data_IF_025040930764
#
_entry.id   IF_025040930764
#
_cell.length_a   1.000
_cell.length_b   1.000
_cell.length_c   1.000
_cell.angle_alpha   90.00
_cell.angle_beta   90.00
_cell.angle_gamma   90.00
#
_symmetry.space_group_name_H-M   'P 1'
#
loop_
_entity.id
_entity.type
_entity.pdbx_description
1 polymer ?
#
# COMPACT_ATOMS: atom_id res chain seq x y z
N UNK A 1 5.26 -38.66 -23.20
CA UNK A 1 6.36 -38.83 -22.24
C UNK A 1 5.63 -39.48 -21.36
N UNK A 2 5.85 -40.49 -20.27
CA UNK A 2 5.40 -40.84 -18.86
C UNK A 2 5.45 -39.90 -17.76
N UNK A 3 4.34 -39.96 -17.28
CA UNK A 3 3.97 -39.45 -15.72
C UNK A 3 5.05 -38.56 -14.92
N UNK A 4 5.86 -40.10 -14.53
CA UNK A 4 6.83 -39.80 -13.71
C UNK A 4 8.08 -38.55 -14.15
N UNK A 5 8.14 -39.12 -15.44
CA UNK A 5 9.67 -38.12 -16.02
C UNK A 5 9.01 -36.94 -16.59
N UNK A 6 7.93 -36.23 -16.54
CA UNK A 6 7.57 -34.57 -15.97
C UNK A 6 7.37 -34.28 -14.79
N UNK A 7 7.02 -34.99 -13.50
CA UNK A 7 7.49 -34.85 -12.51
C UNK A 7 8.80 -33.99 -12.23
N UNK A 8 9.97 -34.82 -12.75
CA UNK A 8 11.63 -35.16 -12.14
C UNK A 8 11.97 -33.71 -13.28
N UNK A 9 11.39 -33.74 -14.11
CA UNK A 9 11.52 -32.29 -14.95
C UNK A 9 10.83 -30.84 -14.26
N UNK A 10 9.68 -30.98 -13.62
CA UNK A 10 9.33 -29.86 -12.94
C UNK A 10 10.18 -29.66 -11.96
N UNK A 11 10.47 -30.40 -10.84
CA UNK A 11 10.96 -30.69 -9.75
C UNK A 11 12.65 -29.85 -10.22
N UNK A 12 13.14 -29.82 -11.46
CA UNK A 12 14.70 -29.85 -11.76
C UNK A 12 14.64 -28.68 -12.09
N UNK A 13 13.30 -27.92 -12.88
CA UNK A 13 13.10 -26.55 -13.40
C UNK A 13 12.77 -25.80 -11.56
N UNK A 14 12.05 -26.25 -11.35
CA UNK A 14 12.06 -25.56 -9.86
C UNK A 14 13.27 -25.05 -9.04
N UNK A 15 13.77 -26.02 -9.07
CA UNK A 15 15.34 -25.66 -7.96
C UNK A 15 16.31 -24.89 -8.82
N UNK A 16 16.16 -25.11 -10.13
CA UNK A 16 17.18 -23.92 -10.79
C UNK A 16 16.67 -22.65 -10.83
N UNK A 17 15.21 -22.30 -10.96
CA UNK A 17 15.03 -20.88 -11.00
C UNK A 17 14.87 -20.30 -9.76
N UNK A 18 14.40 -21.54 -8.29
CA UNK A 18 15.63 -20.85 -7.02
C UNK A 18 16.41 -20.20 -6.92
N UNK A 19 17.72 -21.09 -7.48
CA UNK A 19 18.78 -20.41 -7.75
C UNK A 19 19.63 -19.14 -8.42
N UNK A 20 18.85 -19.55 -9.57
CA UNK A 20 18.68 -18.27 -10.77
C UNK A 20 18.33 -17.11 -10.20
N UNK A 21 17.30 -17.27 -9.39
CA UNK A 21 16.31 -15.85 -8.73
C UNK A 21 17.56 -15.46 -7.69
N UNK A 22 17.98 -16.04 -6.75
CA UNK A 22 18.76 -15.77 -5.72
C UNK A 22 20.18 -15.06 -6.05
N UNK A 23 20.78 -15.98 -7.36
CA UNK A 23 21.96 -15.19 -8.14
C UNK A 23 22.10 -14.33 -8.87
N UNK A 24 20.56 -14.12 -9.14
CA UNK A 24 20.48 -12.73 -10.53
C UNK A 24 19.90 -11.90 -9.58
N UNK A 25 19.34 -11.92 -8.47
CA UNK A 25 18.97 -10.72 -7.26
C UNK A 25 20.42 -9.79 -6.79
N UNK A 26 21.44 -10.95 -6.60
CA UNK A 26 22.54 -10.36 -6.42
C UNK A 26 23.51 -9.58 -7.01
N UNK A 27 23.38 -9.62 -8.72
CA UNK A 27 23.95 -9.20 -9.67
C UNK A 27 24.70 -9.45 -10.84
N UNK A 28 24.99 -11.37 -10.22
CA UNK A 28 26.12 -12.27 -10.89
C UNK A 28 25.22 -12.74 -12.11
N UNK A 29 26.38 -12.24 -13.31
CA UNK A 29 26.23 -12.31 -14.64
C UNK A 29 25.95 -13.55 -15.00
N UNK A 30 25.13 -13.92 -16.53
CA UNK A 30 24.25 -14.98 -16.82
C UNK A 30 25.40 -16.51 -16.62
N UNK A 31 27.16 -15.95 -17.50
CA UNK A 31 27.97 -16.97 -17.27
C UNK A 31 27.94 -17.53 -15.95
N UNK A 32 28.43 -16.56 -14.89
CA UNK A 32 28.80 -16.85 -13.55
C UNK A 32 27.05 -17.89 -12.95
N UNK A 33 26.57 -17.66 -13.25
CA UNK A 33 24.87 -17.94 -12.55
C UNK A 33 24.94 -19.60 -13.24
N UNK A 34 25.06 -19.55 -14.61
CA UNK A 34 25.13 -21.07 -15.34
C UNK A 34 25.90 -22.23 -15.04
N UNK A 35 27.49 -21.31 -14.31
CA UNK A 35 28.15 -22.15 -13.71
C UNK A 35 28.08 -22.70 -12.18
N UNK A 36 27.44 -21.64 -11.77
CA UNK A 36 26.86 -21.83 -10.07
C UNK A 36 25.74 -22.99 -10.38
N UNK A 37 24.97 -22.66 -11.21
CA UNK A 37 23.43 -23.93 -11.39
C UNK A 37 24.42 -25.43 -11.65
N UNK A 38 24.95 -25.28 -12.69
CA UNK A 38 26.00 -26.24 -12.95
C UNK A 38 26.41 -27.30 -11.63
N UNK A 39 27.52 -26.65 -10.86
CA UNK A 39 27.80 -26.46 -9.45
C UNK A 39 27.23 -27.58 -8.80
N UNK A 40 25.91 -26.86 -8.38
CA UNK A 40 24.58 -26.87 -7.16
C UNK A 40 23.63 -28.13 -7.79
N UNK A 41 23.51 -28.31 -8.93
CA UNK A 41 22.67 -29.33 -9.48
C UNK A 41 23.07 -30.74 -9.87
N UNK A 42 24.29 -30.28 -10.06
CA UNK A 42 24.86 -31.17 -10.55
C UNK A 42 25.25 -31.57 -12.43
N UNK A 43 24.73 -30.41 -12.96
CA UNK A 43 24.27 -30.41 -14.18
C UNK A 43 25.06 -30.05 -15.23
N UNK A 44 25.85 -30.83 -15.86
CA UNK A 44 27.27 -30.07 -16.39
C UNK A 44 27.30 -29.72 -17.74
N UNK A 45 26.07 -30.04 -18.28
CA UNK A 45 25.78 -29.65 -19.67
C UNK A 45 24.43 -28.33 -19.94
N UNK A 46 24.44 -27.85 -18.75
CA UNK A 46 23.51 -26.62 -18.67
C UNK A 46 24.08 -25.56 -20.03
N UNK A 47 22.85 -25.28 -21.04
CA UNK A 47 23.71 -23.95 -21.70
C UNK A 47 23.02 -22.62 -21.09
N UNK A 48 24.38 -21.52 -21.16
CA UNK A 48 23.70 -19.86 -20.98
C UNK A 48 22.64 -19.37 -21.58
N UNK A 49 21.83 -20.24 -22.76
CA UNK A 49 20.92 -19.30 -23.01
C UNK A 49 19.81 -20.33 -22.21
N UNK A 50 19.56 -21.17 -21.47
CA UNK A 50 18.46 -21.99 -20.83
C UNK A 50 18.39 -21.31 -19.47
N UNK A 51 19.73 -20.87 -18.96
CA UNK A 51 19.94 -19.45 -18.05
C UNK A 51 18.99 -18.21 -18.20
N UNK A 52 19.59 -17.87 -19.06
CA UNK A 52 18.69 -16.57 -20.07
C UNK A 52 17.58 -16.65 -20.18
N UNK A 53 16.64 -17.71 -20.62
CA UNK A 53 15.17 -18.22 -20.79
C UNK A 53 14.28 -17.82 -19.18
N UNK A 54 15.40 -19.09 -18.28
CA UNK A 54 14.76 -19.13 -16.86
C UNK A 54 14.24 -17.28 -16.76
N UNK A 55 15.72 -16.48 -16.69
CA UNK A 55 15.75 -15.68 -16.40
C UNK A 55 14.70 -14.75 -16.54
N UNK A 56 14.30 -14.64 -18.05
CA UNK A 56 13.14 -14.09 -18.49
C UNK A 56 11.79 -14.64 -17.97
N UNK A 57 11.46 -16.26 -17.67
CA UNK A 57 10.76 -16.55 -16.80
C UNK A 57 10.41 -16.35 -15.50
N UNK A 58 11.57 -15.79 -14.58
CA UNK A 58 11.13 -15.12 -13.77
C UNK A 58 10.98 -13.94 -13.70
N UNK A 59 11.43 -13.15 -14.76
CA UNK A 59 11.03 -11.62 -14.98
C UNK A 59 10.21 -11.30 -14.72
N UNK A 60 9.12 -12.18 -16.01
CA UNK A 60 7.53 -12.21 -16.56
C UNK A 60 6.51 -12.86 -14.90
N UNK A 61 6.94 -13.94 -14.70
CA UNK A 61 6.69 -14.08 -13.39
C UNK A 61 6.65 -13.03 -12.18
N UNK A 62 7.60 -12.54 -12.01
CA UNK A 62 7.82 -11.32 -11.15
C UNK A 62 7.03 -9.81 -11.23
N UNK A 63 6.44 -9.62 -12.80
CA UNK A 63 5.90 -8.79 -13.48
C UNK A 63 4.42 -8.90 -13.22
N UNK A 64 4.22 -10.03 -13.40
CA UNK A 64 2.36 -10.81 -13.34
C UNK A 64 2.25 -10.35 -12.11
N UNK A 65 3.05 -10.97 -10.66
CA UNK A 65 2.39 -11.00 -9.43
C UNK A 65 2.75 -10.10 -8.59
N UNK A 66 3.74 -8.67 -9.31
CA UNK A 66 3.39 -7.47 -8.88
C UNK A 66 2.54 -6.44 -9.85
N UNK A 67 1.98 -7.13 -11.02
CA UNK A 67 0.68 -5.98 -11.11
C UNK A 67 -0.35 -7.00 -10.32
N UNK A 68 -0.53 -8.36 -10.13
CA UNK A 68 -1.34 -8.98 -9.51
C UNK A 68 -1.43 -8.23 -7.74
N UNK A 69 -0.21 -8.30 -7.43
CA UNK A 69 -0.44 -7.64 -6.19
C UNK A 69 -0.86 -6.51 -5.88
N UNK A 70 -0.57 -5.44 -7.17
CA UNK A 70 -1.34 -3.62 -7.51
C UNK A 70 -2.80 -4.07 -7.16
N UNK A 71 -2.82 -4.74 -8.15
CA UNK A 71 -4.49 -5.13 -8.57
C UNK A 71 -5.06 -5.24 -7.18
N UNK A 72 -4.86 -6.13 -6.57
CA UNK A 72 -5.32 -6.59 -5.08
C UNK A 72 -5.32 -5.65 -4.20
N UNK A 73 -4.13 -4.89 -3.73
CA UNK A 73 -4.27 -3.81 -3.17
C UNK A 73 -5.16 -2.60 -3.74
N UNK A 74 -5.24 -2.52 -5.19
CA UNK A 74 -6.46 -1.57 -5.65
C UNK A 74 -7.73 -2.21 -5.17
N UNK A 75 -7.77 -3.45 -5.58
CA UNK A 75 -9.33 -3.63 -4.79
C UNK A 75 -9.33 -3.43 -3.91
N UNK A 76 -9.15 -3.79 -2.67
CA UNK A 76 -9.01 -3.74 -1.11
C UNK A 76 -9.18 -2.31 -0.97
N UNK A 77 -8.25 -1.36 -1.93
CA UNK A 77 -8.60 0.34 -1.39
C UNK A 77 -10.12 0.75 -1.88
N UNK A 78 -10.12 -0.06 -3.02
CA UNK A 78 -11.79 0.23 -3.65
C UNK A 78 -13.23 -0.24 -2.75
N UNK A 79 -12.88 -1.58 -1.90
CA UNK A 79 -13.38 -2.22 -1.18
C UNK A 79 -13.72 -1.41 0.19
N UNK A 80 -12.57 -0.50 -0.10
CA UNK A 80 -12.40 0.18 1.69
C UNK A 80 -13.51 1.49 1.77
N UNK A 81 -13.49 2.06 0.61
CA UNK A 81 -13.89 3.56 -0.33
C UNK A 81 -15.49 3.12 -0.44
N UNK A 82 -15.88 1.69 -0.64
CA UNK A 82 -17.46 1.46 -0.95
C UNK A 82 -17.70 1.07 0.98
N UNK A 83 -17.17 0.42 1.79
CA UNK A 83 -17.88 0.13 3.01
C UNK A 83 -17.71 1.45 3.55
N UNK A 84 -17.42 2.87 3.67
CA UNK A 84 -17.21 4.19 4.12
C UNK A 84 -18.18 4.97 3.54
N UNK A 85 -18.37 4.79 2.13
CA UNK A 85 -19.56 5.23 1.17
C UNK A 85 -20.85 4.46 1.90
N UNK A 86 -20.93 3.44 1.99
CA UNK A 86 -21.80 2.76 2.32
C UNK A 86 -22.46 3.02 3.79
N UNK A 87 -21.48 3.37 4.75
CA UNK A 87 -22.07 3.98 6.20
C UNK A 87 -21.99 5.45 6.37
N UNK A 88 -21.28 5.94 5.18
CA UNK A 88 -21.63 7.84 5.41
C UNK A 88 -22.81 7.94 4.75
N UNK A 89 -23.49 6.87 3.98
CA UNK A 89 -25.31 6.89 3.02
C UNK A 89 -26.00 6.87 4.53
N UNK A 90 -25.79 5.48 5.10
CA UNK A 90 -26.35 5.51 6.70
C UNK A 90 -26.58 6.55 7.29
N UNK A 91 -25.29 7.16 7.61
CA UNK A 91 -25.20 8.27 8.65
C UNK A 91 -26.13 9.86 8.20
N UNK A 92 -26.09 9.62 6.77
CA UNK A 92 -27.10 10.55 6.09
C UNK A 92 -28.22 10.48 6.15
N UNK A 93 -28.58 9.12 5.97
CA UNK A 93 -30.08 8.90 5.86
C UNK A 93 -30.70 9.11 7.70
N UNK A 94 -29.96 8.76 8.58
CA UNK A 94 -30.16 9.13 10.27
C UNK A 94 -30.07 10.60 10.20
N UNK A 95 -29.43 11.38 9.84
CA UNK A 95 -29.23 12.67 9.78
C UNK A 95 -30.31 13.22 9.20
N UNK A 96 -30.85 12.82 8.26
CA UNK A 96 -32.49 13.33 8.03
C UNK A 96 -33.72 13.38 8.82
N UNK A 97 -33.25 12.37 9.97
CA UNK A 97 -34.64 12.18 10.73
C UNK A 97 -34.80 12.99 11.76
N UNK A 98 -35.85 13.64 12.22
CA UNK A 98 -36.55 14.14 13.15
C UNK A 98 -35.73 14.32 14.71
N UNK A 99 -34.25 14.71 15.17
CA UNK A 99 -34.43 14.43 16.46
C UNK A 99 -34.58 16.21 17.42
N UNK A 100 -35.32 15.97 18.37
CA UNK A 100 -35.86 16.39 19.35
C UNK A 100 -34.97 17.00 20.42
N UNK A 101 -34.18 18.06 20.47
CA UNK A 101 -33.58 18.36 21.67
C UNK A 101 -34.52 19.20 22.34
N UNK A 102 -34.57 18.37 23.74
CA UNK A 102 -34.74 18.68 25.38
C UNK A 102 -33.71 19.41 25.65
N UNK A 103 -33.50 20.88 26.07
CA UNK A 103 -32.62 20.94 26.85
C UNK A 103 -33.42 21.65 27.90
N UNK A 104 -32.89 21.28 29.34
CA UNK A 104 -33.26 21.68 31.18
C UNK A 104 -32.64 22.23 31.10
N UNK A 105 -32.57 23.70 31.56
CA UNK A 105 -31.77 25.08 32.22
C UNK A 105 -32.81 25.09 33.67
N UNK A 106 -31.55 24.44 34.82
CA UNK A 106 -32.09 24.79 36.35
C UNK A 106 -31.54 26.39 36.89
N UNK A 107 -32.31 26.94 37.17
CA UNK A 107 -31.70 28.14 37.80
C UNK A 107 -32.24 28.34 39.28
N UNK A 108 -31.04 28.64 40.50
CA UNK A 108 -30.80 28.71 41.59
C UNK A 108 -30.22 29.56 41.97
N UNK A 109 -30.79 29.99 43.53
CA UNK A 109 -29.75 30.82 44.62
C UNK A 109 -29.19 30.01 45.78
N UNK A 110 -28.53 30.91 45.73
CA UNK A 110 -27.53 29.77 46.95
C UNK A 110 -27.95 30.04 47.96
N UNK A 111 -27.91 29.09 48.81
CA UNK A 111 -28.74 29.49 50.33
C UNK A 111 -27.84 30.03 50.98
N UNK A 112 -28.01 30.82 51.64
CA UNK A 112 -27.41 32.06 52.90
C UNK A 112 -26.46 31.21 53.86
N UNK A 113 -25.43 31.73 54.15
CA UNK A 113 -24.44 31.71 55.37
C UNK A 113 -24.78 30.41 56.11
N UNK A 114 -24.34 29.08 55.66
CA UNK A 114 -24.06 27.97 56.83
C UNK A 114 -24.56 26.87 56.09
N UNK A 115 -25.12 26.92 55.14
CA UNK A 115 -25.73 25.21 54.56
C UNK A 115 -25.32 24.92 52.99
N UNK A 116 -24.61 24.38 53.14
CA UNK A 116 -24.06 24.16 51.51
C UNK A 116 -24.92 23.82 50.32
N UNK A 117 -26.35 24.23 49.95
CA UNK A 117 -26.63 23.80 48.82
C UNK A 117 -27.34 24.71 48.20
N UNK A 118 -27.58 24.40 46.85
CA UNK A 118 -28.00 25.51 45.61
C UNK A 118 -29.70 25.10 46.31
N UNK A 119 -30.62 26.36 46.40
CA UNK A 119 -32.16 26.33 46.51
C UNK A 119 -32.56 26.32 44.64
N UNK A 120 -33.14 26.06 44.18
CA UNK A 120 -33.76 25.91 42.83
C UNK A 120 -35.17 27.13 42.57
N UNK A 121 -35.07 28.38 42.16
CA UNK A 121 -36.07 28.80 41.94
C UNK A 121 -37.07 28.99 40.92
N UNK A 122 -35.83 28.14 39.91
CA UNK A 122 -36.84 28.52 38.48
C UNK A 122 -36.43 26.65 37.36
N UNK A 123 -37.17 26.21 37.14
CA UNK A 123 -36.88 25.26 35.88
C UNK A 123 -37.46 25.40 34.73
N UNK A 124 -36.97 25.87 33.69
CA UNK A 124 -37.14 26.10 32.40
C UNK A 124 -37.03 24.51 31.22
N UNK A 125 -37.44 24.46 30.96
CA UNK A 125 -37.79 23.39 29.86
C UNK A 125 -37.86 24.04 27.97
N UNK A 126 -36.94 23.87 27.62
CA UNK A 126 -37.07 23.96 26.05
C UNK A 126 -36.99 23.01 25.17
N UNK A 127 -37.92 22.59 24.18
CA UNK A 127 -37.87 21.65 23.40
C UNK A 127 -37.51 22.44 21.80
N UNK A 128 -36.42 22.28 21.37
CA UNK A 128 -36.24 22.58 19.79
C UNK A 128 -36.26 21.59 19.08
N UNK A 129 -36.89 21.39 17.90
CA UNK A 129 -36.95 20.43 17.06
C UNK A 129 -35.44 20.51 16.38
N UNK A 130 -34.92 19.83 16.48
CA UNK A 130 -33.29 19.78 15.80
C UNK A 130 -33.08 19.02 14.58
N UNK A 131 -33.44 18.89 13.25
CA UNK A 131 -33.52 17.57 12.74
C UNK A 131 -34.24 18.50 11.13
N UNK A 132 -34.46 17.20 10.24
CA UNK A 132 -34.77 16.70 9.13
C UNK A 132 -34.58 17.43 7.59
N UNK A 133 -33.38 17.99 7.59
CA UNK A 133 -32.77 18.45 6.40
C UNK A 133 -31.53 17.62 6.28
N UNK A 134 -30.98 16.87 7.06
CA UNK A 134 -29.83 16.01 6.73
C UNK A 134 -28.53 16.74 6.72
N UNK A 135 -26.99 16.37 7.28
CA UNK A 135 -26.07 16.79 8.10
C UNK A 135 -25.29 16.86 6.08
N UNK A 136 -24.83 18.01 5.75
CA UNK A 136 -24.01 17.95 5.17
C UNK A 136 -22.73 17.71 4.58
N UNK A 137 -22.38 17.52 5.87
CA UNK A 137 -20.68 16.76 5.78
C UNK A 137 -20.39 15.50 5.39
N UNK A 138 -21.65 14.93 5.73
CA UNK A 138 -21.70 13.49 5.23
C UNK A 138 -21.31 13.33 3.45
N UNK A 139 -22.47 14.13 2.96
CA UNK A 139 -22.04 14.73 1.39
C UNK A 139 -21.48 15.05 0.98
N UNK A 140 -20.53 15.74 1.71
CA UNK A 140 -19.52 16.39 1.52
C UNK A 140 -17.90 15.35 1.33
N UNK A 141 -17.99 14.30 2.65
CA UNK A 141 -17.19 13.40 3.09
C UNK A 141 -17.58 12.12 1.80
N UNK A 142 -18.98 11.90 1.45
CA UNK A 142 -18.95 10.99 0.28
C UNK A 142 -18.11 10.94 -1.16
N UNK A 143 -18.09 12.74 -1.43
CA UNK A 143 -17.80 13.31 -2.73
C UNK A 143 -16.57 13.07 -2.45
N UNK A 144 -15.60 13.41 -1.67
CA UNK A 144 -14.17 12.92 -0.96
C UNK A 144 -13.85 11.26 -1.78
N UNK A 145 -14.64 10.60 -0.92
CA UNK A 145 -14.17 9.16 -1.23
C UNK A 145 -14.34 8.93 -2.86
N UNK A 146 -15.64 9.41 -3.23
CA UNK A 146 -15.66 8.89 -4.87
C UNK A 146 -14.24 9.55 -5.92
N UNK A 147 -13.95 11.02 -4.85
CA UNK A 147 -12.72 11.60 -5.92
C UNK A 147 -11.70 10.70 -5.71
N UNK A 148 -11.21 10.11 -4.81
CA UNK A 148 -10.03 9.17 -4.32
C UNK A 148 -10.12 7.49 -5.07
N UNK A 149 -11.58 7.11 -5.25
CA UNK A 149 -12.46 6.13 -5.91
C UNK A 149 -11.99 6.67 -7.77
N UNK A 150 -12.32 8.04 -8.28
CA UNK A 150 -11.62 7.88 -9.43
C UNK A 150 -10.49 8.26 -9.82
N UNK A 151 -9.59 8.34 -8.61
CA UNK A 151 -8.22 8.77 -8.94
C UNK A 151 -7.30 7.19 -9.13
N UNK A 152 -8.23 6.74 -8.30
CA UNK A 152 -7.48 4.82 -8.04
C UNK A 152 -7.99 4.01 -9.26
N UNK A 153 -8.74 4.86 -9.74
CA UNK A 153 -9.60 3.97 -11.46
C UNK A 153 -8.75 4.97 -12.70
N UNK A 154 -7.87 6.00 -12.28
CA UNK A 154 -6.89 6.21 -13.28
C UNK A 154 -8.02 7.24 -14.17
N UNK A 155 -9.25 7.40 -13.45
CA UNK A 155 -10.32 8.34 -14.79
C UNK A 155 -10.00 9.89 -14.68
N UNK A 156 -8.98 10.40 -14.22
CA UNK A 156 -8.54 11.66 -14.00
C UNK A 156 -7.14 11.34 -15.25
N UNK A 157 -6.87 12.71 -15.47
CA UNK A 157 -5.79 12.98 -16.50
C UNK A 157 -4.46 13.06 -15.77
N UNK A 158 -3.93 12.51 -16.27
CA UNK A 158 -2.40 11.92 -15.39
C UNK A 158 -1.17 13.79 -14.81
N UNK A 159 -1.60 13.27 -13.84
CA UNK A 159 -1.05 14.74 -13.29
C UNK A 159 0.89 15.06 -13.52
N UNK A 160 1.31 16.18 -13.82
CA UNK A 160 3.06 15.69 -14.35
C UNK A 160 3.23 16.26 -12.88
N UNK A 161 3.68 14.60 -12.34
CA UNK A 161 4.52 15.43 -10.61
C UNK A 161 6.20 15.41 -11.53
N UNK A 162 6.80 16.55 -10.80
CA UNK A 162 8.16 16.91 -11.06
C UNK A 162 8.74 16.27 -10.19
N UNK A 163 9.92 15.33 -10.31
CA UNK A 163 10.82 14.93 -9.38
C UNK A 163 11.91 15.66 -9.32
N UNK A 164 11.21 16.79 -8.19
CA UNK A 164 12.46 17.86 -7.71
C UNK A 164 13.88 17.27 -6.86
N UNK A 165 14.20 16.04 -7.15
CA UNK A 165 15.27 15.50 -6.33
C UNK A 165 16.15 15.39 -7.28
N UNK A 166 17.77 15.63 -7.17
CA UNK A 166 18.77 15.38 -7.85
C UNK A 166 18.64 13.60 -7.76
N UNK A 167 17.84 12.70 -8.84
CA UNK A 167 18.28 11.48 -9.09
C UNK A 167 19.33 11.50 -9.31
N UNK A 168 20.25 10.87 -8.42
CA UNK A 168 21.90 10.78 -8.14
C UNK A 168 21.80 9.07 -9.05
N UNK A 169 21.32 8.83 -10.28
CA UNK A 169 21.57 7.43 -10.86
C UNK A 169 23.55 6.96 -10.44
N UNK A 170 23.16 6.62 -9.55
CA UNK A 170 24.82 5.82 -9.16
C UNK A 170 24.93 4.59 -10.53
N UNK A 171 25.74 4.56 -11.33
CA UNK A 171 26.47 4.16 -12.53
C UNK A 171 26.46 2.91 -11.75
N UNK A 172 26.26 1.75 -12.36
CA UNK A 172 26.18 0.39 -11.43
C UNK A 172 27.12 -0.14 -11.39
N UNK A 173 27.66 -0.59 -10.29
CA UNK A 173 29.33 -1.00 -9.75
C UNK A 173 30.12 -1.62 -11.13
N UNK A 174 29.10 -2.39 -12.01
CA UNK A 174 29.93 -3.04 -13.10
C UNK A 174 29.90 -2.59 -14.18
N UNK A 175 29.59 -1.10 -14.14
CA UNK A 175 30.12 -0.72 -15.32
C UNK A 175 31.00 0.57 -14.75
N UNK A 176 31.53 0.35 -13.45
CA UNK A 176 32.48 1.41 -13.44
C UNK A 176 34.09 0.46 -13.64
N UNK A 177 35.46 1.31 -13.82
CA UNK A 177 36.64 0.46 -14.04
C UNK A 177 37.39 0.18 -12.34
N UNK A 178 37.89 -1.05 -12.36
CA UNK A 178 38.37 -1.14 -10.96
C UNK A 178 39.05 0.32 -10.43
N UNK A 179 39.36 0.60 -11.14
CA UNK A 179 40.34 2.15 -10.31
C UNK A 179 39.27 2.91 -9.64
N UNK A 180 38.13 3.48 -10.66
CA UNK A 180 36.96 3.79 -10.00
C UNK A 180 36.07 3.73 -8.98
N UNK A 181 36.04 2.05 -9.09
CA UNK A 181 35.08 1.23 -7.58
C UNK A 181 36.71 1.69 -6.02
N UNK A 182 37.92 1.74 -6.61
CA UNK A 182 39.11 1.63 -5.41
C UNK A 182 38.51 3.40 -4.58
N UNK A 183 38.02 4.48 -5.62
CA UNK A 183 37.88 5.57 -5.59
C UNK A 183 36.80 5.68 -4.75
N UNK A 184 35.46 5.66 -5.00
CA UNK A 184 34.27 5.32 -4.71
C UNK A 184 34.81 4.65 -3.08
N UNK A 185 35.19 3.60 -2.81
CA UNK A 185 35.44 2.71 -1.40
C UNK A 185 36.59 3.83 -0.66
N UNK A 186 36.87 4.19 -1.21
CA UNK A 186 38.58 5.22 -0.64
C UNK A 186 37.47 6.35 0.06
N UNK A 187 36.34 7.40 -0.85
CA UNK A 187 35.79 8.37 -0.50
C UNK A 187 34.68 7.42 0.48
N UNK A 188 34.14 6.34 0.38
CA UNK A 188 33.03 5.99 1.22
C UNK A 188 33.54 5.56 2.93
N UNK A 189 35.01 5.50 2.75
CA UNK A 189 35.82 5.90 4.03
C UNK A 189 35.95 6.58 4.57
N UNK A 190 34.60 7.42 4.67
CA UNK A 190 33.89 8.49 5.48
C UNK A 190 34.44 8.49 7.36
N UNK A 191 35.24 9.02 7.86
CA UNK A 191 35.72 9.01 9.43
C UNK A 191 35.48 7.68 10.16
N UNK A 192 36.74 7.52 10.49
CA UNK A 192 37.13 6.92 11.91
C UNK A 192 37.60 8.09 12.51
#
# INVERSE_FOLDING_TARGET
MSLPQDRRRRQLKTARLDIIAELYKRGYSLRKITEEVKRRLNIPKLAVSTTYHDVQTLLKEWRESRIENIDQALQLELERIDDTTAELWEQWDKSKEEAQKTTTTRSGRIKGKGNAGIETDAVSESRTNVGGLGNPAYIAEIRQQLIERRKLLGLYAPEARQVKGEVTVHRPPCEMSTEELEAEIAALKLER
#
